data_IF_573567535972
#
_entry.id   IF_573567535972
#
_cell.length_a   1.000
_cell.length_b   1.000
_cell.length_c   1.000
_cell.angle_alpha   90.00
_cell.angle_beta   90.00
_cell.angle_gamma   90.00
#
_symmetry.space_group_name_H-M   'P 1'
#
loop_
_entity.id
_entity.type
_entity.pdbx_description
1 polymer ?
#
# COMPACT_ATOMS: atom_id res chain seq x y z
N UNK A 1 10.85 4.17 19.63
CA UNK A 1 9.28 4.16 19.53
C UNK A 1 9.03 3.84 17.88
N UNK A 2 10.23 4.59 17.03
CA UNK A 2 9.89 4.65 15.28
C UNK A 2 10.01 3.27 15.06
N UNK A 3 10.38 2.30 15.56
CA UNK A 3 10.30 0.92 15.20
C UNK A 3 8.60 -0.04 14.13
N UNK A 4 7.38 0.62 14.89
CA UNK A 4 6.73 0.10 14.63
C UNK A 4 6.16 0.62 12.74
N UNK A 5 6.16 2.00 12.48
CA UNK A 5 6.36 2.63 11.29
C UNK A 5 7.88 2.38 10.11
N UNK A 6 8.56 1.41 10.90
CA UNK A 6 9.82 1.53 10.31
C UNK A 6 9.57 -0.38 10.13
N UNK A 7 9.46 -0.62 11.03
CA UNK A 7 9.24 -2.63 10.66
C UNK A 7 7.99 -2.61 9.18
N UNK A 8 6.96 -1.94 9.29
CA UNK A 8 5.78 -1.93 8.55
C UNK A 8 6.83 -1.92 7.18
N UNK A 9 7.21 -0.59 6.77
CA UNK A 9 7.97 0.09 6.00
C UNK A 9 8.91 -0.90 5.02
N UNK A 10 9.85 -1.51 6.34
CA UNK A 10 10.94 -2.50 6.02
C UNK A 10 10.11 -4.02 5.65
N UNK A 11 8.62 -3.98 5.83
CA UNK A 11 8.53 -5.10 5.67
C UNK A 11 7.69 -5.25 3.94
N UNK A 12 6.98 -4.18 3.52
CA UNK A 12 6.28 -3.26 2.35
C UNK A 12 8.00 -3.53 1.16
N UNK A 13 8.78 -2.63 1.56
CA UNK A 13 10.49 -2.87 1.15
C UNK A 13 10.66 -4.16 0.80
N UNK A 14 10.65 -4.97 2.05
CA UNK A 14 11.33 -6.80 1.38
C UNK A 14 11.41 -7.61 0.05
N UNK A 15 12.65 -7.66 -0.24
CA UNK A 15 12.01 -8.45 -1.25
C UNK A 15 11.56 -10.12 -1.30
N UNK A 16 11.11 -10.11 0.09
CA UNK A 16 10.02 -11.36 0.34
C UNK A 16 8.53 -11.18 0.23
N UNK A 17 8.31 -10.04 0.05
CA UNK A 17 7.09 -9.49 -0.31
C UNK A 17 7.07 -8.88 -2.01
N UNK A 18 6.72 -9.59 -2.71
CA UNK A 18 6.46 -9.42 -4.20
C UNK A 18 5.64 -8.95 -4.89
N UNK A 19 4.40 -9.01 -4.21
CA UNK A 19 2.80 -8.42 -4.52
C UNK A 19 2.21 -8.30 -3.13
N UNK A 20 1.36 -7.31 -3.26
CA UNK A 20 0.07 -7.08 -1.79
C UNK A 20 -0.94 -6.48 -3.04
N UNK A 21 -1.95 -6.69 -3.01
CA UNK A 21 -3.40 -5.83 -2.99
C UNK A 21 -4.27 -4.86 -2.14
N UNK A 22 -5.24 -3.97 -2.69
CA UNK A 22 -5.96 -3.49 -2.10
C UNK A 22 -6.26 -3.79 -0.57
N UNK A 23 -6.94 -5.09 -0.48
CA UNK A 23 -6.91 -5.77 0.97
C UNK A 23 -6.15 -5.86 2.03
N UNK A 24 -4.87 -6.18 1.61
CA UNK A 24 -3.60 -6.39 2.47
C UNK A 24 -3.52 -4.39 2.93
N UNK A 25 -4.12 -3.70 2.43
CA UNK A 25 -4.14 -2.03 2.35
C UNK A 25 -4.86 -2.09 3.67
N UNK A 26 -5.77 -2.33 2.95
CA UNK A 26 -7.07 -2.21 3.77
C UNK A 26 -7.03 -2.31 5.16
N UNK A 27 -6.93 -3.46 5.32
CA UNK A 27 -6.21 -4.62 6.61
C UNK A 27 -4.85 -3.85 7.83
N UNK A 28 -4.32 -3.12 6.97
CA UNK A 28 -3.04 -2.10 7.29
C UNK A 28 -4.06 -0.83 7.66
N UNK A 29 -4.82 -0.32 7.00
CA UNK A 29 -5.51 0.67 7.82
C UNK A 29 -6.67 0.57 8.84
N UNK A 30 -6.98 -0.74 9.12
CA UNK A 30 -7.97 -0.77 10.37
C UNK A 30 -7.11 -1.06 11.45
N UNK A 31 -5.94 -2.08 11.00
CA UNK A 31 -4.26 -1.77 12.13
C UNK A 31 -4.36 -0.40 12.64
N UNK A 32 -4.17 0.42 11.84
CA UNK A 32 -3.54 1.78 12.35
C UNK A 32 -4.27 2.53 12.72
N UNK A 33 -5.76 2.60 12.50
CA UNK A 33 -6.23 3.32 13.09
C UNK A 33 -6.90 2.70 14.84
N UNK A 34 -6.71 1.37 14.99
CA UNK A 34 -6.66 0.77 16.57
C UNK A 34 -5.55 1.45 17.30
N UNK A 35 -4.00 1.23 16.48
CA UNK A 35 -2.91 1.83 17.43
C UNK A 35 -2.70 3.45 17.58
N UNK A 36 -3.81 4.51 16.69
CA UNK A 36 -3.73 5.54 16.62
C UNK A 36 -5.18 6.01 17.94
N UNK A 37 -6.04 4.90 17.95
CA UNK A 37 -6.85 5.13 18.57
C UNK A 37 -6.28 4.94 20.81
N UNK A 38 -5.55 4.32 19.97
CA UNK A 38 -4.85 3.63 21.48
C UNK A 38 -3.43 4.79 21.58
N UNK A 39 -2.96 5.74 21.02
CA UNK A 39 -2.09 6.83 21.15
C UNK A 39 -2.84 7.51 21.73
N UNK A 40 -4.53 7.88 21.23
CA UNK A 40 -5.29 9.03 21.59
C UNK A 40 -5.89 9.02 23.24
N UNK A 41 -5.78 7.82 23.46
CA UNK A 41 -6.78 7.40 24.71
C UNK A 41 -5.68 6.84 25.85
N UNK A 42 -5.05 6.09 25.41
CA UNK A 42 -4.55 5.31 26.26
C UNK A 42 -2.47 5.58 26.69
N UNK A 43 -2.15 6.12 25.40
CA UNK A 43 -0.87 6.46 25.69
C UNK A 43 0.06 7.13 27.27
N UNK A 44 -0.64 7.92 27.03
CA UNK A 44 -0.41 8.90 27.97
C UNK A 44 -0.28 8.77 29.86
N UNK A 45 -1.79 7.44 29.99
CA UNK A 45 -2.14 6.89 31.38
C UNK A 45 -1.32 6.16 30.97
N UNK A 46 -0.53 5.10 30.65
CA UNK A 46 -0.11 3.90 30.48
C UNK A 46 1.38 4.18 31.04
N UNK A 47 2.02 5.52 31.56
CA UNK A 47 3.29 5.78 31.81
C UNK A 47 4.53 5.37 30.47
N UNK A 48 4.30 4.84 29.59
CA UNK A 48 5.03 4.82 28.09
C UNK A 48 5.48 5.89 28.04
N UNK A 49 4.66 6.87 28.46
CA UNK A 49 5.30 8.62 27.95
C UNK A 49 6.70 8.60 28.67
N UNK A 50 7.22 7.98 29.54
CA UNK A 50 8.25 8.71 30.39
C UNK A 50 9.89 8.53 29.50
N UNK A 51 9.97 8.16 28.02
CA UNK A 51 11.05 8.00 27.63
C UNK A 51 11.17 9.59 26.85
N UNK A 52 12.10 10.61 27.29
CA UNK A 52 12.21 11.45 26.79
C UNK A 52 12.62 12.11 25.74
N UNK A 53 11.79 12.07 24.84
CA UNK A 53 11.85 12.04 22.88
C UNK A 53 10.38 13.18 22.98
N UNK A 54 10.29 14.08 22.13
CA UNK A 54 9.84 15.56 21.73
C UNK A 54 8.92 14.95 20.94
N UNK A 55 8.56 13.41 20.27
CA UNK A 55 8.22 12.82 19.44
C UNK A 55 6.95 12.32 19.56
N UNK A 56 5.48 11.78 19.83
CA UNK A 56 4.53 11.39 19.96
C UNK A 56 4.83 9.96 19.56
N UNK A 57 3.73 8.94 20.41
CA UNK A 57 3.70 7.69 19.56
C UNK A 57 2.82 7.86 18.13
N UNK A 58 1.84 8.84 18.12
CA UNK A 58 0.94 9.61 16.78
C UNK A 58 2.32 9.74 16.05
N UNK A 59 3.34 10.48 16.22
CA UNK A 59 4.13 10.87 15.15
C UNK A 59 4.92 9.54 14.59
N UNK A 60 5.31 8.98 15.10
CA UNK A 60 5.79 7.23 14.84
C UNK A 60 5.17 6.85 13.91
N UNK A 61 3.42 7.18 13.72
CA UNK A 61 2.65 6.33 12.93
C UNK A 61 2.70 7.30 11.38
N UNK A 62 3.15 8.37 11.36
CA UNK A 62 2.57 9.56 9.95
C UNK A 62 3.12 8.66 8.85
N UNK A 63 4.44 8.13 9.14
CA UNK A 63 4.38 7.90 7.42
C UNK A 63 3.74 7.01 6.99
N UNK A 64 3.59 5.35 8.03
CA UNK A 64 2.76 4.68 7.31
C UNK A 64 1.27 5.40 7.08
N UNK A 65 0.88 5.93 8.08
CA UNK A 65 -0.81 6.63 7.28
C UNK A 65 -0.57 7.56 6.84
N UNK A 66 0.58 8.30 5.91
CA UNK A 66 0.46 8.75 4.56
C UNK A 66 0.17 8.17 3.74
N UNK A 67 1.57 6.70 3.15
CA UNK A 67 1.43 5.54 2.61
C UNK A 67 -0.14 4.94 2.08
N UNK A 68 -0.55 4.76 3.35
CA UNK A 68 -1.76 3.63 3.09
C UNK A 68 -3.09 4.96 2.59
N UNK A 69 -2.94 6.18 3.10
CA UNK A 69 -3.82 7.11 2.27
C UNK A 69 -3.90 7.30 1.63
N UNK A 70 -2.41 7.66 1.10
CA UNK A 70 -2.06 7.50 -0.84
C UNK A 70 -2.63 6.22 -1.37
N UNK A 71 -2.29 5.20 -0.99
CA UNK A 71 -2.71 4.01 -1.74
C UNK A 71 -4.00 4.03 -1.83
N UNK A 72 -4.90 4.05 -1.19
CA UNK A 72 -6.49 4.18 -0.68
C UNK A 72 -7.06 5.44 -1.40
N UNK A 73 -6.05 6.59 -1.55
CA UNK A 73 -6.60 7.75 -2.27
C UNK A 73 -7.39 7.26 -3.52
N UNK A 74 -8.60 7.60 -3.93
CA UNK A 74 -9.53 7.81 -4.97
C UNK A 74 -9.12 9.07 -5.99
N UNK A 75 -8.10 9.91 -5.64
CA UNK A 75 -7.44 10.90 -6.57
C UNK A 75 -5.45 10.79 -6.34
N UNK A 76 -5.03 9.65 -6.59
CA UNK A 76 -3.66 9.41 -6.17
C UNK A 76 -2.70 10.55 -7.22
N UNK A 77 -3.03 11.20 -8.13
CA UNK A 77 -2.22 11.82 -8.55
C UNK A 77 -2.25 13.43 -8.37
N UNK A 78 -3.09 13.77 -7.24
CA UNK A 78 -2.76 14.54 -5.93
C UNK A 78 -1.16 14.47 -5.46
N UNK A 79 -0.94 13.76 -5.73
CA UNK A 79 0.78 13.35 -5.15
C UNK A 79 1.26 13.72 -5.56
N UNK A 80 1.18 13.73 -7.35
CA UNK A 80 2.21 15.08 -8.27
C UNK A 80 2.58 16.79 -7.54
N UNK A 81 1.14 17.22 -7.32
CA UNK A 81 1.11 18.20 -7.29
C UNK A 81 2.00 18.71 -5.14
N UNK A 82 3.08 19.46 -5.58
CA UNK A 82 4.00 19.60 -4.72
C UNK A 82 3.60 20.44 -2.83
N UNK A 83 2.32 21.05 -3.26
CA UNK A 83 1.50 21.72 -2.48
C UNK A 83 0.78 20.31 -1.27
N UNK A 84 0.59 19.99 -2.11
CA UNK A 84 -0.45 18.71 -1.71
C UNK A 84 0.38 17.49 -1.13
N UNK A 85 1.48 17.29 -1.63
CA UNK A 85 2.14 16.54 -1.14
C UNK A 85 3.05 16.91 -0.06
N UNK A 86 3.65 18.31 0.23
CA UNK A 86 4.14 19.15 1.34
C UNK A 86 3.03 18.56 2.60
N UNK A 87 1.83 19.02 1.93
CA UNK A 87 0.95 19.26 3.18
C UNK A 87 0.23 17.49 3.96
N UNK A 88 0.41 16.15 2.89
CA UNK A 88 -0.49 15.69 3.33
C UNK A 88 0.21 13.89 2.91
N UNK A 89 1.41 14.42 2.52
CA UNK A 89 2.73 13.40 2.22
C UNK A 89 3.64 13.57 2.13
N UNK A 90 4.24 14.34 3.28
CA UNK A 90 5.37 15.05 3.29
C UNK A 90 6.28 14.29 3.72
N UNK A 91 6.19 13.12 4.68
CA UNK A 91 7.31 11.95 5.05
C UNK A 91 7.05 10.30 4.54
N UNK A 92 6.66 10.92 3.30
CA UNK A 92 6.76 9.85 2.33
C UNK A 92 8.10 9.76 1.66
N UNK A 93 9.33 9.10 2.05
CA UNK A 93 10.21 9.16 0.58
C UNK A 93 9.83 8.59 -0.86
N UNK A 94 10.23 8.90 -1.70
CA UNK A 94 10.09 8.94 -3.03
C UNK A 94 10.20 7.06 -3.61
N UNK A 95 11.83 6.96 -3.18
CA UNK A 95 12.13 5.67 -3.63
C UNK A 95 11.65 4.51 -3.08
N UNK A 96 11.30 4.74 -1.30
CA UNK A 96 10.41 3.99 -0.88
C UNK A 96 9.39 3.57 -1.47
N UNK A 97 8.34 4.76 -1.78
CA UNK A 97 7.08 4.65 -2.72
C UNK A 97 6.90 3.73 -3.86
N UNK A 98 8.24 4.51 -4.70
CA UNK A 98 8.11 3.68 -6.16
C UNK A 98 8.47 1.93 -5.89
N UNK A 99 9.11 1.35 -4.92
CA UNK A 99 9.26 0.35 -4.46
C UNK A 99 7.99 -0.48 -4.25
N UNK A 100 7.06 0.16 -3.53
CA UNK A 100 6.08 0.07 -2.79
C UNK A 100 4.90 0.03 -3.62
N UNK A 101 5.12 0.83 -4.48
CA UNK A 101 4.00 1.03 -5.73
C UNK A 101 4.18 0.06 -6.84
N UNK A 102 5.36 -0.24 -7.02
CA UNK A 102 5.48 -1.54 -8.45
C UNK A 102 4.92 -2.75 -7.21
N UNK A 103 4.92 -3.09 -5.88
CA UNK A 103 4.59 -4.08 -5.82
C UNK A 103 2.70 -4.03 -5.23
N UNK A 104 2.49 -2.96 -5.65
CA UNK A 104 0.90 -2.79 -4.93
C UNK A 104 0.42 -3.04 -6.42
N UNK A 105 -0.58 -4.52 -6.51
CA UNK A 105 -1.19 -4.80 -7.72
C UNK A 105 -2.41 -5.61 -7.44
N UNK A 106 -3.56 -4.56 -7.68
CA UNK A 106 -4.63 -4.77 -7.46
C UNK A 106 -5.80 -5.36 -8.24
N UNK A 107 -5.53 -6.43 -8.75
CA UNK A 107 -5.59 -7.26 -10.17
C UNK A 107 -5.36 -8.65 -9.96
N UNK A 108 -6.45 -9.67 -9.76
CA UNK A 108 -5.62 -10.92 -10.38
C UNK A 108 -5.65 -11.33 -11.87
N UNK A 109 -6.23 -9.69 -12.67
CA UNK A 109 -5.86 -10.08 -14.11
C UNK A 109 -5.10 -10.36 -15.07
N UNK A 110 -3.35 -9.88 -14.21
CA UNK A 110 -2.36 -10.21 -14.60
C UNK A 110 -1.70 -11.77 -14.76
N UNK A 111 -2.58 -12.28 -13.52
CA UNK A 111 -1.99 -13.78 -13.07
C UNK A 111 -2.82 -14.35 -14.18
N UNK A 112 -4.04 -14.49 -14.75
CA UNK A 112 -4.74 -15.41 -15.60
C UNK A 112 -4.84 -13.92 -16.89
N UNK A 113 -4.84 -13.21 -17.15
CA UNK A 113 -5.04 -12.35 -18.59
C UNK A 113 -4.13 -12.80 -19.78
N UNK A 114 -2.83 -13.29 -19.37
CA UNK A 114 -2.07 -14.35 -20.02
C UNK A 114 -2.30 -15.23 -20.78
N UNK A 115 -3.74 -15.95 -20.33
CA UNK A 115 -4.34 -17.68 -20.85
C UNK A 115 -5.45 -17.18 -21.35
N UNK A 116 -6.03 -15.51 -21.32
CA UNK A 116 -6.83 -15.87 -22.50
C UNK A 116 -6.61 -15.37 -24.00
N UNK A 117 -5.07 -14.85 -24.00
CA UNK A 117 -5.05 -14.47 -25.20
C UNK A 117 -4.51 -15.28 -26.34
N UNK A 118 -3.97 -16.61 -25.81
CA UNK A 118 -3.58 -17.75 -26.25
C UNK A 118 -4.63 -18.65 -27.33
N UNK A 119 -4.87 -18.78 -28.05
CA UNK A 119 -5.36 -19.53 -29.55
C UNK A 119 -7.17 -19.67 -29.35
N UNK A 120 -7.74 -18.25 -29.77
CA UNK A 120 -8.84 -18.26 -30.95
C UNK A 120 -8.13 -18.03 -32.15
N UNK A 121 -7.27 -19.70 -32.36
CA UNK A 121 -7.26 -19.36 -34.19
C UNK A 121 -8.08 -20.34 -34.62
N UNK A 122 -9.37 -19.76 -35.06
CA UNK A 122 -10.40 -19.92 -35.97
C UNK A 122 -10.26 -20.91 -36.86
N UNK A 123 -9.76 -22.76 -36.91
CA UNK A 123 -10.28 -23.51 -37.88
C UNK A 123 -11.49 -22.97 -38.20
N UNK A 124 -12.05 -22.19 -39.29
CA UNK A 124 -13.25 -22.79 -40.14
C UNK A 124 -13.26 -23.76 -40.55
N UNK A 125 -13.92 -25.43 -40.37
CA UNK A 125 -14.01 -26.30 -41.35
C UNK A 125 -14.21 -26.29 -42.74
N UNK A 126 -13.50 -25.79 -43.53
CA UNK A 126 -13.42 -26.01 -45.38
C UNK A 126 -14.92 -27.17 -45.52
N UNK A 127 -16.11 -26.57 -45.77
CA UNK A 127 -17.12 -27.78 -46.87
C UNK A 127 -16.32 -27.89 -47.99
N UNK A 128 -16.13 -29.12 -48.09
CA UNK A 128 -15.90 -30.03 -49.59
C UNK A 128 -16.96 -30.81 -49.53
N UNK A 129 -18.20 -30.45 -50.33
CA UNK A 129 -19.30 -31.17 -50.77
C UNK A 129 -18.72 -32.53 -51.70
N UNK A 130 -19.16 -33.55 -51.80
CA UNK A 130 -19.25 -34.79 -52.47
C UNK A 130 -19.30 -34.82 -53.89
N UNK A 131 -18.59 -34.97 -54.78
CA UNK A 131 -18.98 -35.65 -56.14
C UNK A 131 -17.68 -36.74 -56.61
#
# INVERSE_FOLDING_TARGET
>A
MSHISDSIMTTLLNDGVKRFTVNAVLGLDIDLKMLEAFADEKFDSTGLSISGKETTFRDCLVEIRQLVNLLLSSQPENFMNPVIRQRNYGSLDYKKLAIVCDKYKDSADELFGGLSKRNTKQNAPKRSMDV
#
